data_IF_965846248025
#
_entry.id   IF_965846248025
#
_cell.length_a   1.000
_cell.length_b   1.000
_cell.length_c   1.000
_cell.angle_alpha   90.00
_cell.angle_beta   90.00
_cell.angle_gamma   90.00
#
_symmetry.space_group_name_H-M   'P 1'
#
loop_
_entity.id
_entity.type
_entity.pdbx_description
1 polymer ?
#
# COMPACT_ATOMS: atom_id res chain seq x y z
N UNK A 1 21.53 -40.19 -27.97
CA UNK A 1 19.65 -39.98 -27.39
C UNK A 1 19.34 -39.37 -28.75
N UNK A 2 18.09 -39.57 -29.51
CA UNK A 2 17.36 -38.99 -30.85
C UNK A 2 17.67 -37.47 -31.15
N UNK A 3 18.09 -36.86 -32.32
CA UNK A 3 17.92 -35.46 -32.38
C UNK A 3 17.07 -34.94 -32.34
N UNK A 4 15.51 -35.74 -32.42
CA UNK A 4 14.31 -35.07 -32.28
C UNK A 4 13.97 -35.20 -30.49
N UNK A 5 14.38 -35.60 -29.88
CA UNK A 5 14.01 -36.20 -28.50
C UNK A 5 14.94 -34.91 -28.01
N UNK A 6 16.02 -34.91 -27.82
CA UNK A 6 16.92 -33.56 -28.03
C UNK A 6 16.28 -32.40 -27.98
N UNK A 7 15.99 -32.45 -29.03
CA UNK A 7 15.16 -30.45 -29.90
C UNK A 7 13.55 -30.81 -28.59
N UNK A 8 13.21 -31.75 -28.34
CA UNK A 8 11.99 -31.53 -27.89
C UNK A 8 12.13 -31.46 -26.22
N UNK A 9 13.38 -31.89 -25.95
CA UNK A 9 13.45 -31.53 -24.63
C UNK A 9 14.07 -30.13 -24.15
N UNK A 10 14.94 -29.63 -25.32
CA UNK A 10 15.23 -28.11 -25.31
C UNK A 10 13.96 -27.26 -25.26
N UNK A 11 13.28 -27.44 -26.17
CA UNK A 11 11.93 -26.63 -25.90
C UNK A 11 11.39 -26.55 -24.65
N UNK A 12 10.95 -27.94 -24.18
CA UNK A 12 10.07 -27.99 -23.16
C UNK A 12 11.02 -27.11 -21.91
N UNK A 13 12.22 -27.29 -21.89
CA UNK A 13 13.00 -26.45 -20.83
C UNK A 13 12.74 -24.84 -20.85
N UNK A 14 12.76 -24.53 -22.73
CA UNK A 14 13.00 -23.07 -22.84
C UNK A 14 11.52 -23.15 -22.34
N UNK A 15 10.60 -23.48 -22.61
CA UNK A 15 9.05 -23.14 -22.82
C UNK A 15 8.93 -23.14 -20.70
N UNK A 16 9.51 -23.58 -20.00
CA UNK A 16 8.95 -23.61 -18.45
C UNK A 16 9.74 -22.31 -18.14
N UNK A 17 10.81 -21.74 -18.52
CA UNK A 17 11.63 -20.42 -18.25
C UNK A 17 10.67 -19.57 -18.83
N UNK A 18 9.92 -19.46 -20.13
CA UNK A 18 8.86 -18.05 -20.50
C UNK A 18 7.95 -18.42 -19.89
N UNK A 19 7.10 -19.60 -19.11
CA UNK A 19 6.25 -18.92 -18.18
C UNK A 19 6.56 -18.99 -17.22
N UNK A 20 7.90 -19.12 -16.60
CA UNK A 20 8.04 -18.41 -14.98
C UNK A 20 8.70 -17.41 -14.99
N UNK A 21 9.14 -16.48 -16.13
CA UNK A 21 9.20 -15.38 -16.31
C UNK A 21 7.68 -14.33 -16.65
N UNK A 22 6.72 -15.02 -17.40
CA UNK A 22 5.41 -14.65 -17.65
C UNK A 22 4.81 -14.01 -16.33
N UNK A 23 4.33 -15.13 -15.45
CA UNK A 23 4.22 -15.75 -14.06
C UNK A 23 5.06 -14.38 -12.99
N UNK A 24 6.14 -14.51 -12.63
CA UNK A 24 6.91 -13.28 -12.17
C UNK A 24 6.71 -12.04 -12.64
N UNK A 25 6.57 -11.23 -13.78
CA UNK A 25 6.33 -10.65 -13.87
C UNK A 25 4.59 -10.12 -13.79
N UNK A 26 3.41 -10.93 -14.08
CA UNK A 26 2.24 -10.34 -13.57
C UNK A 26 2.40 -10.96 -12.07
N UNK A 27 3.16 -11.53 -11.43
CA UNK A 27 3.25 -11.36 -10.09
C UNK A 27 3.30 -10.17 -9.18
N UNK A 28 4.26 -9.65 -9.84
CA UNK A 28 4.71 -8.24 -9.40
C UNK A 28 4.25 -6.62 -9.70
N UNK A 29 3.39 -7.50 -11.08
CA UNK A 29 2.20 -6.16 -11.39
C UNK A 29 0.86 -6.21 -10.49
N UNK A 30 0.61 -7.51 -10.22
CA UNK A 30 -0.07 -7.72 -9.04
C UNK A 30 -0.33 -7.00 -7.69
N UNK A 31 0.93 -7.31 -7.34
CA UNK A 31 1.87 -6.84 -5.78
C UNK A 31 1.61 -5.28 -6.10
N UNK A 32 2.41 -4.35 -7.29
CA UNK A 32 2.26 -3.65 -7.29
C UNK A 32 1.06 -2.62 -7.30
N UNK A 33 -0.11 -3.57 -7.81
CA UNK A 33 -1.67 -2.75 -8.14
C UNK A 33 -2.01 -3.23 -6.40
N UNK A 34 -2.29 -4.51 -5.86
CA UNK A 34 -2.31 -4.47 -4.33
C UNK A 34 -1.88 -3.16 -3.45
N UNK A 35 -1.04 -3.09 -3.43
CA UNK A 35 0.43 -2.29 -2.58
C UNK A 35 -0.77 -0.45 -2.93
N UNK A 36 -0.83 -0.38 -4.09
CA UNK A 36 -1.96 1.24 -4.88
C UNK A 36 -3.38 0.90 -4.00
N UNK A 37 -3.75 -0.13 -4.42
CA UNK A 37 -5.35 -0.15 -3.60
C UNK A 37 -5.62 -0.32 -2.44
N UNK A 38 -4.27 -0.83 -1.30
CA UNK A 38 -4.21 -0.92 -0.08
C UNK A 38 -3.70 1.03 0.12
N UNK A 39 -2.90 1.58 -0.10
CA UNK A 39 -3.30 2.96 -0.21
C UNK A 39 -4.37 4.07 -0.01
N UNK A 40 -5.05 3.87 -1.41
CA UNK A 40 -6.33 3.94 -1.72
C UNK A 40 -7.60 3.81 -1.07
N UNK A 41 -7.49 2.36 -0.28
CA UNK A 41 -8.27 1.98 1.00
C UNK A 41 -8.02 2.57 1.83
N UNK A 42 -6.94 3.02 2.27
CA UNK A 42 -6.42 3.58 3.83
C UNK A 42 -6.64 5.13 3.43
N UNK A 43 -6.52 6.09 2.24
CA UNK A 43 -6.82 7.23 2.13
C UNK A 43 -8.81 7.15 1.98
N UNK A 44 -9.38 6.56 1.57
CA UNK A 44 -10.55 6.55 1.54
C UNK A 44 -11.39 6.27 3.12
N UNK A 45 -10.95 5.51 3.83
CA UNK A 45 -11.15 5.38 5.28
C UNK A 45 -10.95 6.59 6.25
N UNK A 46 -10.19 7.45 6.12
CA UNK A 46 -9.57 8.47 6.80
C UNK A 46 -9.86 9.52 6.28
N UNK A 47 -10.59 10.00 4.81
CA UNK A 47 -11.60 11.03 4.23
C UNK A 47 -12.72 10.77 4.76
N UNK A 48 -13.23 9.50 4.87
CA UNK A 48 -14.48 9.39 5.12
C UNK A 48 -14.88 9.77 6.48
N UNK A 49 -13.97 9.51 7.67
CA UNK A 49 -13.88 9.73 9.07
C UNK A 49 -13.53 10.80 9.81
N UNK A 50 -12.64 11.47 8.26
CA UNK A 50 -12.59 13.44 8.82
C UNK A 50 -13.52 13.97 8.11
N UNK A 51 -14.82 13.42 7.50
CA UNK A 51 -16.01 14.44 6.55
C UNK A 51 -16.21 15.90 7.39
N UNK A 52 -16.73 15.30 8.71
CA UNK A 52 -17.07 16.34 9.53
C UNK A 52 -16.03 17.42 10.45
N UNK A 53 -14.68 16.99 9.94
CA UNK A 53 -13.36 17.72 10.47
C UNK A 53 -13.53 19.09 9.22
N UNK A 54 -13.44 20.41 10.32
CA UNK A 54 -12.85 21.14 9.00
C UNK A 54 -11.79 22.17 9.07
N UNK A 55 -10.71 22.04 10.50
CA UNK A 55 -9.60 22.82 9.97
C UNK A 55 -8.90 21.43 10.37
N UNK A 56 -7.79 21.77 10.07
CA UNK A 56 -5.95 20.91 10.56
C UNK A 56 -5.96 20.59 12.24
N UNK A 57 -6.79 21.63 12.72
CA UNK A 57 -6.41 21.48 14.15
C UNK A 57 -7.20 20.41 14.95
N UNK A 58 -8.63 20.59 14.11
CA UNK A 58 -10.00 19.44 14.45
C UNK A 58 -9.01 18.47 13.95
N UNK A 59 -8.45 18.32 12.83
CA UNK A 59 -7.94 16.99 12.27
C UNK A 59 -7.02 16.24 13.03
N UNK A 60 -5.92 17.24 13.55
CA UNK A 60 -5.12 16.79 14.68
C UNK A 60 -5.50 16.01 16.33
N UNK A 61 -6.23 16.51 16.23
CA UNK A 61 -7.42 16.42 17.73
C UNK A 61 -8.56 15.08 17.41
N UNK A 62 -8.46 14.43 16.40
CA UNK A 62 -9.51 13.72 16.15
C UNK A 62 -8.81 12.52 15.79
N UNK A 63 -7.60 12.41 15.12
CA UNK A 63 -6.66 11.60 14.65
C UNK A 63 -5.92 11.12 16.33
N UNK A 64 -5.29 12.26 16.88
CA UNK A 64 -5.06 12.07 18.68
C UNK A 64 -6.03 11.17 19.68
N UNK A 65 -7.12 11.50 19.13
CA UNK A 65 -8.48 10.78 19.87
C UNK A 65 -8.36 9.05 19.15
N UNK A 66 -8.42 8.99 17.78
CA UNK A 66 -8.53 7.37 17.75
C UNK A 66 -7.04 6.98 18.00
N UNK A 67 -5.93 7.50 18.31
CA UNK A 67 -5.07 7.16 18.94
C UNK A 67 -5.14 6.38 20.51
N UNK A 68 -5.64 7.15 20.96
CA UNK A 68 -6.16 6.95 22.40
C UNK A 68 -7.05 5.93 22.43
N UNK A 69 -8.09 6.11 21.94
CA UNK A 69 -9.72 5.19 21.91
C UNK A 69 -9.34 3.54 21.35
N UNK A 70 -7.79 3.54 20.69
CA UNK A 70 -7.57 2.47 20.13
C UNK A 70 -8.34 1.92 18.73
N UNK A 71 -8.75 3.13 18.08
CA UNK A 71 -9.51 3.03 16.70
C UNK A 71 -8.26 2.36 15.37
N UNK A 72 -8.54 0.56 15.64
CA UNK A 72 -7.69 0.33 14.84
C UNK A 72 -8.03 0.47 12.85
N UNK A 73 -8.86 0.96 13.02
CA UNK A 73 -9.04 1.19 11.46
C UNK A 73 -8.62 2.28 10.96
N UNK A 74 -8.47 3.25 11.51
CA UNK A 74 -8.14 4.56 10.72
C UNK A 74 -6.78 4.82 11.52
N UNK A 75 -6.47 4.20 12.68
CA UNK A 75 -4.52 4.13 13.13
C UNK A 75 -4.01 3.10 11.84
N UNK A 76 -4.32 2.09 11.87
CA UNK A 76 -4.22 1.10 10.60
C UNK A 76 -3.65 1.65 8.87
N UNK A 77 -5.13 2.56 8.85
CA UNK A 77 -5.02 3.24 7.87
C UNK A 77 -4.32 4.16 7.53
N UNK A 78 -4.23 5.22 8.62
CA UNK A 78 -2.91 6.05 9.07
C UNK A 78 -1.81 5.80 8.48
N UNK A 79 -1.01 4.21 9.69
CA UNK A 79 0.23 3.76 9.60
C UNK A 79 0.42 3.10 7.90
N UNK A 80 -0.63 3.01 6.90
CA UNK A 80 -0.56 2.07 5.58
C UNK A 80 0.08 3.42 4.78
N UNK A 81 -0.45 4.78 4.83
CA UNK A 81 -0.25 5.60 3.93
C UNK A 81 1.08 6.41 4.81
N UNK A 82 1.52 6.19 6.00
CA UNK A 82 2.66 7.04 6.12
C UNK A 82 4.04 5.76 5.85
N UNK A 83 3.57 4.71 5.31
CA UNK A 83 4.09 3.81 4.98
C UNK A 83 4.60 3.39 3.42
N UNK A 84 3.37 3.93 2.50
CA UNK A 84 3.01 3.69 1.15
C UNK A 84 3.27 4.93 0.46
N UNK A 85 2.54 5.91 0.68
CA UNK A 85 2.18 7.59 0.40
C UNK A 85 2.16 8.69 1.31
N UNK A 86 2.84 8.94 2.17
CA UNK A 86 2.68 9.72 3.45
C UNK A 86 2.40 11.08 2.90
N UNK A 87 2.60 11.63 1.53
CA UNK A 87 1.74 12.66 0.56
C UNK A 87 0.40 13.33 0.75
N UNK A 88 -0.34 11.73 0.46
CA UNK A 88 -1.67 11.95 0.79
C UNK A 88 -2.12 12.58 2.26
N UNK A 89 -1.63 12.52 3.18
CA UNK A 89 -1.81 12.99 4.65
C UNK A 89 -1.25 14.82 4.16
N UNK A 90 -1.27 15.02 2.92
CA UNK A 90 -0.59 16.90 3.41
C UNK A 90 -1.67 17.57 3.40
N UNK A 91 -2.65 17.31 2.31
CA UNK A 91 -4.07 17.94 2.29
C UNK A 91 -4.99 17.78 4.14
N UNK A 92 -4.41 17.43 4.46
CA UNK A 92 -5.02 16.93 6.02
C UNK A 92 -4.48 18.13 7.40
N UNK A 93 -3.27 17.74 7.28
CA UNK A 93 -2.43 17.58 8.48
C UNK A 93 -1.15 18.83 8.24
N UNK A 94 -1.33 19.03 6.92
CA UNK A 94 0.50 20.03 6.69
C UNK A 94 1.56 18.96 6.31
N UNK A 95 2.75 19.56 5.94
CA UNK A 95 3.92 19.11 5.63
C UNK A 95 4.52 18.70 6.88
N UNK A 96 4.56 19.82 7.72
CA UNK A 96 5.14 20.16 9.14
C UNK A 96 4.41 19.27 10.32
N UNK A 97 3.23 18.44 9.96
CA UNK A 97 2.96 17.03 10.90
C UNK A 97 2.97 15.75 10.65
N UNK A 98 3.49 15.52 9.20
CA UNK A 98 3.15 14.41 8.76
C UNK A 98 3.99 13.31 9.47
N UNK A 99 5.43 14.00 9.40
CA UNK A 99 6.60 13.28 10.63
C UNK A 99 6.19 12.86 11.96
N UNK A 100 4.95 14.15 12.60
CA UNK A 100 4.75 13.42 14.17
C UNK A 100 3.63 12.28 14.27
N UNK A 101 2.78 12.78 12.80
CA UNK A 101 1.50 11.46 12.94
C UNK A 101 1.95 10.18 12.24
N UNK A 102 3.12 10.19 11.48
CA UNK A 102 3.75 9.01 11.04
C UNK A 102 4.97 8.40 12.30
N UNK A 103 5.70 8.93 12.95
CA UNK A 103 6.61 8.87 13.90
C UNK A 103 6.30 8.73 15.20
N UNK A 104 4.93 8.54 15.50
CA UNK A 104 4.76 7.78 16.92
C UNK A 104 4.39 6.54 16.69
N UNK A 105 5.50 5.53 17.16
CA UNK A 105 5.46 3.98 17.52
C UNK A 105 4.66 3.90 18.96
N UNK A 106 4.11 3.22 19.25
CA UNK A 106 3.30 2.40 19.79
C UNK A 106 3.31 2.97 21.67
#
# INVERSE_FOLDING_TARGET
MNKSISALLVLLALSGWITGGIFSYYSKVNDDYVTKMAGENAFNIIEQSLKNNHTEADILVQIQKWKKDGWTAQTGSIITLCNLDPQKLVDWVGKNNITKICHQEE
#
